data_IF_510821555011
#
_entry.id   IF_510821555011
#
_cell.length_a   1.000
_cell.length_b   1.000
_cell.length_c   1.000
_cell.angle_alpha   90.00
_cell.angle_beta   90.00
_cell.angle_gamma   90.00
#
_symmetry.space_group_name_H-M   'P 1'
#
loop_
_entity.id
_entity.type
_entity.pdbx_description
1 polymer ?
#
# COMPACT_ATOMS: atom_id res chain seq x y z
N UNK A 1 27.25 -3.31 62.80
CA UNK A 1 25.80 -3.70 63.17
C UNK A 1 25.46 -3.52 62.19
N UNK A 2 25.18 -4.31 60.87
CA UNK A 2 23.92 -4.63 59.94
C UNK A 2 22.55 -4.87 59.64
N UNK A 3 22.32 -4.87 58.67
CA UNK A 3 20.74 -5.34 58.17
C UNK A 3 20.65 -5.83 56.58
N UNK A 4 21.16 -7.00 56.13
CA UNK A 4 20.08 -7.58 55.79
C UNK A 4 18.93 -7.17 55.43
N UNK A 5 18.35 -7.72 53.65
CA UNK A 5 18.13 -8.77 53.65
C UNK A 5 17.60 -9.61 52.03
N UNK A 6 18.29 -11.17 52.20
CA UNK A 6 17.41 -11.44 50.67
C UNK A 6 18.40 -11.35 49.20
N UNK A 7 19.24 -12.27 48.70
CA UNK A 7 19.25 -12.79 47.44
C UNK A 7 18.14 -14.15 47.18
N UNK A 8 17.48 -13.85 46.35
CA UNK A 8 16.60 -15.38 46.00
C UNK A 8 17.22 -16.65 44.88
N UNK A 9 17.36 -17.68 44.97
CA UNK A 9 18.24 -18.41 44.27
C UNK A 9 17.25 -18.86 43.25
N UNK A 10 18.73 -19.04 42.13
CA UNK A 10 18.02 -19.42 40.80
C UNK A 10 17.92 -21.16 40.68
N UNK A 11 16.69 -21.77 40.08
CA UNK A 11 17.13 -22.96 40.61
C UNK A 11 17.26 -23.49 39.52
N UNK A 12 17.93 -24.13 38.89
CA UNK A 12 18.81 -25.56 37.66
C UNK A 12 17.67 -26.12 37.12
N UNK A 13 17.46 -26.04 36.15
CA UNK A 13 16.45 -27.21 35.49
C UNK A 13 17.59 -28.24 34.39
N UNK A 14 17.69 -29.50 34.92
CA UNK A 14 18.52 -30.57 34.08
C UNK A 14 17.82 -30.77 32.74
N UNK A 15 18.54 -31.56 32.33
CA UNK A 15 17.79 -31.82 30.82
C UNK A 15 17.61 -32.90 30.36
N UNK A 16 16.03 -33.40 29.61
CA UNK A 16 16.01 -34.98 29.68
C UNK A 16 16.42 -35.28 28.26
N UNK A 17 16.94 -36.62 28.15
CA UNK A 17 17.71 -37.32 27.63
C UNK A 17 16.80 -38.10 26.51
N UNK A 18 17.26 -38.49 25.45
CA UNK A 18 15.99 -39.19 24.40
C UNK A 18 15.61 -40.84 24.34
N UNK A 19 14.86 -41.43 24.36
CA UNK A 19 14.65 -42.67 24.14
C UNK A 19 14.22 -43.51 22.85
N UNK A 20 14.88 -44.44 22.25
CA UNK A 20 14.31 -45.06 20.49
C UNK A 20 15.39 -46.44 21.34
N UNK A 21 14.93 -47.35 20.71
CA UNK A 21 13.66 -47.88 19.91
C UNK A 21 13.33 -49.45 20.33
N UNK A 22 11.98 -50.01 20.13
CA UNK A 22 12.12 -51.23 20.70
C UNK A 22 11.00 -51.98 19.13
N UNK A 23 11.41 -52.79 18.15
CA UNK A 23 10.68 -53.30 17.28
C UNK A 23 9.60 -54.52 17.40
N UNK A 24 8.56 -54.32 16.48
CA UNK A 24 8.37 -55.85 16.01
C UNK A 24 6.85 -55.62 14.34
N UNK A 25 7.60 -56.09 13.27
CA UNK A 25 6.69 -57.24 12.69
C UNK A 25 5.41 -56.73 11.53
N UNK A 26 6.11 -56.52 10.87
CA UNK A 26 4.83 -57.05 9.14
C UNK A 26 3.93 -58.31 9.36
N UNK A 27 2.60 -58.28 8.48
CA UNK A 27 1.99 -58.97 7.82
C UNK A 27 0.80 -57.64 6.71
N UNK A 28 0.78 -57.83 5.92
CA UNK A 28 0.59 -58.33 4.68
C UNK A 28 -0.18 -59.73 3.91
N UNK A 29 -1.42 -59.32 2.94
CA UNK A 29 -1.80 -59.57 2.06
C UNK A 29 -3.40 -60.14 2.59
N UNK A 30 -4.46 -58.97 1.84
CA UNK A 30 -5.32 -59.75 0.47
C UNK A 30 -6.41 -58.76 0.18
N UNK A 31 -6.53 -58.20 -0.63
CA UNK A 31 -7.19 -58.88 -1.85
C UNK A 31 -8.25 -59.62 -2.11
N UNK A 32 -9.29 -59.15 -2.24
CA UNK A 32 -10.08 -59.63 -3.32
C UNK A 32 -10.72 -58.83 -4.20
N UNK A 33 -11.43 -58.85 -5.20
CA UNK A 33 -11.91 -58.54 -6.43
C UNK A 33 -13.15 -59.43 -6.88
N UNK A 34 -14.31 -58.40 -7.63
CA UNK A 34 -15.16 -58.49 -8.53
C UNK A 34 -16.19 -57.96 -8.64
N UNK A 35 -16.23 -56.91 -9.62
CA UNK A 35 -16.86 -57.67 -11.26
C UNK A 35 -18.48 -58.18 -11.36
N UNK A 36 -19.04 -56.53 -12.15
CA UNK A 36 -19.83 -56.84 -12.95
C UNK A 36 -20.56 -57.66 -13.65
N UNK A 37 -21.80 -58.13 -13.94
CA UNK A 37 -22.16 -57.54 -15.56
C UNK A 37 -23.60 -56.66 -15.45
N UNK A 38 -23.81 -55.79 -16.91
CA UNK A 38 -24.69 -56.10 -18.30
C UNK A 38 -25.97 -56.20 -17.54
N UNK A 39 -26.80 -55.74 -18.42
CA UNK A 39 -27.35 -54.86 -19.96
C UNK A 39 -28.69 -54.19 -20.24
N UNK A 40 -28.95 -53.56 -21.40
CA UNK A 40 -30.49 -53.08 -21.59
C UNK A 40 -30.95 -52.19 -22.16
N UNK A 41 -30.17 -51.87 -23.33
CA UNK A 41 -31.27 -50.64 -24.65
C UNK A 41 -32.48 -50.63 -24.13
N UNK A 42 -32.55 -49.64 -24.98
CA UNK A 42 -34.02 -48.75 -25.60
C UNK A 42 -34.37 -47.64 -25.65
N UNK A 43 -34.03 -46.81 -27.12
CA UNK A 43 -34.62 -46.65 -28.02
C UNK A 43 -36.17 -45.62 -28.44
N UNK A 44 -35.71 -45.08 -29.26
CA UNK A 44 -36.87 -43.97 -29.73
C UNK A 44 -36.97 -42.79 -29.52
N UNK A 45 -36.97 -41.66 -30.40
CA UNK A 45 -37.23 -40.90 -31.62
C UNK A 45 -38.89 -40.41 -31.52
N UNK A 46 -38.72 -39.07 -32.36
CA UNK A 46 -39.47 -37.80 -33.26
C UNK A 46 -38.61 -36.59 -32.79
N UNK A 47 -38.65 -35.79 -33.68
CA UNK A 47 -38.69 -35.40 -35.48
C UNK A 47 -39.68 -34.44 -35.33
N UNK A 48 -39.53 -33.40 -35.96
CA UNK A 48 -39.29 -32.65 -36.81
C UNK A 48 -38.77 -31.25 -37.24
N UNK A 49 -38.56 -31.24 -38.26
CA UNK A 49 -37.80 -30.32 -39.36
C UNK A 49 -39.19 -29.11 -39.37
N UNK A 50 -39.37 -27.93 -39.58
CA UNK A 50 -39.61 -26.92 -40.86
C UNK A 50 -38.65 -26.15 -41.56
N UNK A 51 -38.24 -26.44 -42.71
CA UNK A 51 -37.45 -25.38 -43.63
C UNK A 51 -38.73 -24.50 -44.10
N UNK A 52 -38.22 -23.50 -44.31
CA UNK A 52 -37.63 -22.33 -45.51
C UNK A 52 -38.45 -21.22 -46.15
N UNK A 53 -37.25 -20.35 -46.13
CA UNK A 53 -36.99 -19.77 -47.49
C UNK A 53 -38.30 -18.62 -47.66
N UNK A 54 -38.14 -17.29 -47.56
CA UNK A 54 -37.88 -16.61 -49.30
C UNK A 54 -37.75 -14.95 -48.66
N UNK A 55 -36.92 -14.07 -48.93
CA UNK A 55 -36.17 -13.15 -49.91
C UNK A 55 -37.17 -12.26 -50.30
N UNK A 56 -36.75 -10.88 -50.26
CA UNK A 56 -37.65 -9.98 -50.94
C UNK A 56 -36.11 -8.44 -50.68
N UNK A 57 -35.63 -8.26 -51.99
CA UNK A 57 -34.74 -7.34 -52.30
C UNK A 57 -35.00 -5.97 -52.46
N UNK A 58 -34.14 -4.65 -52.12
CA UNK A 58 -34.03 -3.65 -53.47
C UNK A 58 -34.78 -2.33 -52.83
N UNK A 59 -34.20 -1.51 -53.06
CA UNK A 59 -33.31 -0.27 -53.59
C UNK A 59 -33.28 0.83 -52.68
N UNK A 60 -32.12 1.58 -52.54
CA UNK A 60 -31.84 2.80 -52.20
C UNK A 60 -32.80 4.26 -52.62
N UNK A 61 -32.50 5.30 -51.73
CA UNK A 61 -31.58 6.68 -52.15
C UNK A 61 -31.70 7.66 -51.26
N UNK A 62 -30.26 8.56 -51.42
CA UNK A 62 -29.75 9.02 -50.57
C UNK A 62 -30.17 10.22 -50.23
N UNK A 63 -30.00 10.95 -49.21
CA UNK A 63 -29.27 12.53 -48.98
C UNK A 63 -28.19 12.97 -47.85
N UNK A 64 -27.29 13.47 -48.58
CA UNK A 64 -26.32 14.21 -48.47
C UNK A 64 -26.35 15.29 -47.29
N UNK A 65 -26.04 15.62 -46.38
CA UNK A 65 -25.57 16.62 -46.02
C UNK A 65 -24.26 16.97 -45.38
N UNK A 66 -23.35 18.13 -46.07
CA UNK A 66 -21.76 18.03 -45.18
C UNK A 66 -21.67 19.66 -44.99
N UNK A 67 -20.66 19.56 -43.97
CA UNK A 67 -19.96 20.90 -43.41
C UNK A 67 -20.57 21.38 -42.23
N UNK A 68 -19.84 21.18 -41.43
CA UNK A 68 -18.51 22.15 -40.75
C UNK A 68 -17.52 21.38 -39.82
N UNK A 69 -15.80 20.79 -40.55
CA UNK A 69 -15.13 20.99 -39.02
C UNK A 69 -14.68 21.78 -38.93
N UNK A 70 -14.97 22.13 -37.56
CA UNK A 70 -14.05 23.47 -36.81
C UNK A 70 -13.18 22.42 -35.97
N UNK A 71 -11.70 23.04 -35.96
CA UNK A 71 -10.93 22.57 -35.10
C UNK A 71 -10.83 23.17 -33.83
N UNK A 72 -10.66 22.43 -32.85
CA UNK A 72 -10.47 22.47 -31.51
C UNK A 72 -9.12 22.28 -31.78
N UNK A 73 -7.67 23.19 -31.61
CA UNK A 73 -6.92 23.41 -30.75
C UNK A 73 -7.18 22.93 -29.16
N UNK A 74 -7.37 21.59 -29.02
CA UNK A 74 -7.35 21.29 -27.24
C UNK A 74 -6.23 21.00 -26.76
N UNK A 75 -5.92 22.26 -26.12
CA UNK A 75 -4.63 22.31 -25.13
C UNK A 75 -4.38 20.59 -24.73
N UNK A 76 -3.29 19.79 -24.40
CA UNK A 76 -3.23 19.27 -23.94
C UNK A 76 -2.83 19.45 -22.24
N UNK A 77 -3.67 19.60 -21.62
CA UNK A 77 -4.11 19.52 -20.31
C UNK A 77 -3.86 17.74 -20.23
N UNK A 78 -2.87 17.41 -19.68
CA UNK A 78 -3.31 15.76 -19.29
C UNK A 78 -4.21 15.59 -18.51
N UNK A 79 -5.23 14.85 -19.48
CA UNK A 79 -6.22 14.12 -18.21
C UNK A 79 -6.06 13.58 -17.02
N UNK A 80 -7.04 14.25 -15.84
CA UNK A 80 -6.66 12.49 -14.97
C UNK A 80 -6.62 11.43 -15.39
N UNK A 81 -5.59 11.16 -14.70
CA UNK A 81 -6.28 9.12 -15.27
C UNK A 81 -7.16 8.77 -14.81
N UNK A 82 -8.14 8.49 -15.60
CA UNK A 82 -9.35 8.26 -15.48
C UNK A 82 -9.38 6.94 -14.39
N UNK A 83 -10.19 6.59 -14.25
CA UNK A 83 -10.51 5.14 -13.65
C UNK A 83 -10.12 4.08 -14.36
N UNK A 84 -9.70 3.02 -14.66
CA UNK A 84 -8.88 2.13 -14.99
C UNK A 84 -8.72 0.72 -14.44
N UNK A 85 -9.44 -0.42 -15.05
CA UNK A 85 -9.36 -1.55 -14.77
C UNK A 85 -8.73 -2.30 -16.03
N UNK A 86 -7.27 -3.10 -15.65
CA UNK A 86 -7.10 -4.14 -16.44
C UNK A 86 -6.67 -5.14 -15.54
N UNK A 87 -6.54 -6.50 -16.58
CA UNK A 87 -6.15 -8.08 -15.94
C UNK A 87 -5.45 -8.19 -16.47
N UNK A 88 -3.98 -8.31 -16.20
CA UNK A 88 -2.82 -8.67 -16.85
C UNK A 88 -2.01 -10.36 -16.32
N UNK A 89 -0.97 -10.60 -16.99
CA UNK A 89 -0.35 -11.84 -16.47
C UNK A 89 1.42 -11.26 -16.09
N UNK A 90 1.72 -11.98 -14.45
CA UNK A 90 2.63 -11.50 -14.14
C UNK A 90 3.87 -12.20 -14.92
N UNK A 91 5.14 -12.04 -14.90
CA UNK A 91 6.15 -12.76 -15.07
C UNK A 91 6.59 -12.85 -13.49
N UNK A 92 7.36 -14.27 -13.06
CA UNK A 92 7.97 -14.52 -11.85
C UNK A 92 9.38 -13.61 -11.47
N UNK A 93 9.60 -13.22 -12.12
CA UNK A 93 10.63 -12.13 -12.01
C UNK A 93 10.00 -10.31 -11.33
N UNK A 94 10.40 -10.43 -9.92
CA UNK A 94 10.79 -9.15 -8.75
C UNK A 94 11.37 -8.27 -10.27
N UNK A 95 11.32 -7.07 -11.15
CA UNK A 95 11.87 -6.58 -11.52
C UNK A 95 12.79 -5.77 -10.68
N UNK A 96 12.74 -5.13 -9.33
CA UNK A 96 13.60 -4.36 -8.84
C UNK A 96 14.52 -5.40 -8.28
N UNK A 97 14.45 -6.58 -8.16
CA UNK A 97 15.41 -7.48 -7.90
C UNK A 97 16.02 -7.69 -8.62
N UNK A 98 16.38 -7.64 -9.56
CA UNK A 98 17.21 -8.11 -10.83
C UNK A 98 17.88 -7.40 -11.51
N UNK A 99 18.00 -5.64 -10.97
CA UNK A 99 18.62 -5.11 -11.24
C UNK A 99 20.19 -3.98 -10.88
N UNK A 100 20.68 -4.07 -10.96
CA UNK A 100 21.50 -3.36 -10.46
C UNK A 100 21.57 -1.57 -10.27
N UNK A 101 21.58 -1.03 -9.06
CA UNK A 101 20.98 0.30 -8.85
C UNK A 101 22.89 1.91 -8.94
N UNK A 102 23.33 1.72 -9.67
CA UNK A 102 24.64 2.32 -9.44
C UNK A 102 24.13 3.76 -10.02
N UNK A 103 24.96 4.60 -8.41
CA UNK A 103 24.74 6.24 -8.37
C UNK A 103 23.53 6.47 -7.13
N UNK A 104 23.11 5.10 -6.86
CA UNK A 104 21.92 5.41 -5.89
C UNK A 104 22.45 5.41 -4.45
N UNK A 105 22.52 6.32 -3.95
CA UNK A 105 22.96 6.63 -2.75
C UNK A 105 21.77 6.48 -1.45
N UNK A 106 22.23 5.60 -0.42
CA UNK A 106 21.58 5.28 0.66
C UNK A 106 21.72 5.61 1.81
N UNK A 107 20.80 6.96 2.36
CA UNK A 107 21.33 7.46 3.94
C UNK A 107 20.30 6.14 4.80
N UNK A 108 21.35 5.79 5.11
CA UNK A 108 20.89 4.82 6.36
C UNK A 108 20.23 4.66 7.98
N UNK A 109 19.00 3.93 8.16
CA UNK A 109 18.85 3.97 9.66
C UNK A 109 18.90 5.17 10.42
N UNK A 110 18.05 6.18 9.82
CA UNK A 110 17.71 7.66 10.03
C UNK A 110 16.42 7.41 10.80
N UNK A 111 17.16 8.06 12.17
CA UNK A 111 16.01 8.12 12.99
C UNK A 111 14.79 9.35 13.28
N UNK A 112 13.53 8.74 12.67
CA UNK A 112 12.15 9.42 12.89
C UNK A 112 11.37 9.36 14.23
N UNK A 113 12.08 8.79 15.19
CA UNK A 113 11.07 8.82 16.31
C UNK A 113 12.21 7.90 16.95
N UNK A 114 11.65 7.67 18.76
CA UNK A 114 12.68 7.15 19.99
C UNK A 114 12.72 5.79 19.81
N UNK A 115 11.54 5.19 19.31
CA UNK A 115 11.01 3.92 19.53
C UNK A 115 12.55 3.31 18.67
N UNK A 116 12.50 2.17 18.62
CA UNK A 116 14.07 1.11 18.13
C UNK A 116 13.43 0.56 16.75
N UNK A 117 12.38 0.68 16.13
CA UNK A 117 11.64 0.81 15.04
C UNK A 117 11.41 1.87 14.49
N UNK A 118 11.50 2.93 14.86
CA UNK A 118 11.65 4.00 14.66
C UNK A 118 12.59 5.02 13.48
N UNK A 119 12.85 3.96 12.57
CA UNK A 119 13.66 3.96 11.69
C UNK A 119 13.48 4.02 10.04
N UNK A 120 14.30 4.83 9.41
CA UNK A 120 13.92 4.90 7.85
C UNK A 120 15.36 4.91 6.68
N UNK A 121 15.44 4.53 6.22
CA UNK A 121 16.44 4.43 4.73
C UNK A 121 15.82 5.66 3.67
N UNK A 122 16.77 6.39 3.12
CA UNK A 122 16.47 7.46 2.22
C UNK A 122 17.06 6.84 0.94
N UNK A 123 16.61 6.35 0.05
CA UNK A 123 17.40 6.49 -1.35
C UNK A 123 16.92 7.06 -2.28
N UNK A 124 18.08 8.10 -2.55
CA UNK A 124 18.31 8.82 -3.40
C UNK A 124 18.35 9.09 -5.00
N UNK A 125 17.56 9.69 -5.44
CA UNK A 125 18.59 9.84 -6.97
C UNK A 125 20.17 10.22 -7.56
N UNK A 126 20.41 9.45 -8.85
CA UNK A 126 21.63 9.46 -8.92
C UNK A 126 22.22 10.54 -8.89
N UNK A 127 21.23 12.04 -9.78
CA UNK A 127 21.67 13.23 -9.87
C UNK A 127 21.36 13.97 -8.50
N UNK A 128 21.41 13.73 -7.52
CA UNK A 128 20.96 14.46 -6.01
C UNK A 128 21.99 15.16 -5.66
N UNK A 129 21.90 16.02 -5.06
CA UNK A 129 22.76 16.87 -4.86
C UNK A 129 24.18 16.51 -3.94
N UNK A 130 25.38 16.29 -3.66
CA UNK A 130 26.18 16.11 -3.00
C UNK A 130 26.11 16.37 -1.24
N UNK A 131 24.84 17.31 -0.75
CA UNK A 131 24.51 17.85 0.52
C UNK A 131 23.37 17.00 1.11
N UNK A 132 22.77 16.19 0.10
CA UNK A 132 21.46 15.85 0.08
C UNK A 132 21.53 14.54 1.15
N UNK A 133 23.08 14.03 1.14
CA UNK A 133 22.96 12.72 1.85
C UNK A 133 23.23 12.71 3.56
N UNK A 134 23.24 14.43 4.11
CA UNK A 134 22.82 14.45 5.33
C UNK A 134 21.44 14.06 6.36
N UNK A 135 22.40 13.73 7.55
CA UNK A 135 20.71 13.32 8.41
C UNK A 135 19.75 14.54 8.67
N UNK A 136 18.80 15.27 8.57
CA UNK A 136 18.19 16.34 8.88
C UNK A 136 18.28 16.39 10.87
N UNK A 137 18.74 17.66 10.85
CA UNK A 137 19.17 18.11 12.09
C UNK A 137 17.90 18.83 12.77
N UNK A 138 17.24 18.20 13.80
CA UNK A 138 16.05 19.24 14.38
C UNK A 138 17.14 20.60 15.11
N UNK A 139 17.10 21.45 14.27
CA UNK A 139 18.12 22.40 14.41
C UNK A 139 17.23 23.26 15.91
N UNK A 140 17.23 23.42 16.91
CA UNK A 140 16.58 23.77 18.41
C UNK A 140 15.76 25.26 17.56
N UNK A 141 14.49 25.38 17.69
CA UNK A 141 14.07 26.58 18.03
C UNK A 141 14.72 27.67 19.00
N UNK A 142 15.66 29.12 17.97
CA UNK A 142 16.37 29.69 18.63
C UNK A 142 15.70 30.33 19.99
N UNK A 143 15.95 30.07 20.83
CA UNK A 143 15.23 30.48 22.31
C UNK A 143 14.70 31.87 22.05
N UNK A 144 14.09 32.40 22.58
CA UNK A 144 13.53 34.02 22.93
C UNK A 144 14.68 34.53 23.77
N UNK A 145 15.24 35.43 22.64
CA UNK A 145 16.25 36.42 23.50
C UNK A 145 14.65 37.64 24.36
N UNK A 146 15.28 38.05 25.26
CA UNK A 146 14.66 39.06 26.31
C UNK A 146 13.55 40.01 25.47
N UNK A 147 12.58 40.58 25.72
CA UNK A 147 11.34 41.31 25.51
C UNK A 147 12.50 42.67 25.25
N UNK A 148 12.25 43.01 24.15
CA UNK A 148 12.02 44.79 24.17
C UNK A 148 10.59 45.30 24.13
N UNK A 149 10.34 45.88 24.97
CA UNK A 149 8.88 46.94 25.69
C UNK A 149 8.73 47.19 24.04
N UNK A 150 7.47 47.85 23.92
CA UNK A 150 6.82 49.06 23.15
C UNK A 150 6.98 48.92 21.95
N UNK A 151 5.64 48.65 21.07
CA UNK A 151 4.82 49.74 20.36
C UNK A 151 3.34 49.13 19.92
N UNK A 152 2.26 49.81 20.54
CA UNK A 152 1.24 49.93 19.96
C UNK A 152 0.11 49.42 19.46
N UNK A 153 -0.91 48.63 20.24
CA UNK A 153 -2.25 47.95 19.19
C UNK A 153 -2.72 49.28 18.35
N UNK A 154 -3.14 48.45 17.10
CA UNK A 154 -4.19 48.80 16.18
C UNK A 154 -4.85 47.80 15.96
N UNK A 155 -6.32 48.19 15.79
CA UNK A 155 -7.36 47.31 15.68
C UNK A 155 -7.58 46.65 15.10
N UNK A 156 -8.45 45.61 14.65
CA UNK A 156 -8.66 44.69 13.23
C UNK A 156 -9.63 45.36 12.28
N UNK A 157 -9.06 45.88 11.20
CA UNK A 157 -10.07 46.33 10.07
C UNK A 157 -10.43 44.74 9.27
N UNK A 158 -11.22 44.67 8.91
CA UNK A 158 -11.99 43.99 8.40
C UNK A 158 -11.86 43.87 6.54
N UNK A 159 -12.22 42.49 6.24
CA UNK A 159 -12.63 42.07 4.77
C UNK A 159 -11.45 42.15 3.80
N UNK A 160 -10.76 40.51 3.72
CA UNK A 160 -9.85 40.26 2.67
C UNK A 160 -9.61 38.93 2.60
N UNK A 161 -10.16 38.09 1.77
CA UNK A 161 -10.05 36.77 1.58
C UNK A 161 -8.44 36.67 1.73
N UNK A 162 -8.55 35.18 2.73
CA UNK A 162 -7.11 34.53 2.63
C UNK A 162 -6.32 34.10 1.27
N UNK A 163 -5.19 35.20 1.26
CA UNK A 163 -4.26 35.25 0.28
C UNK A 163 -3.42 33.57 0.61
N UNK A 164 -4.16 32.31 0.25
CA UNK A 164 -3.41 31.09 -0.49
C UNK A 164 -1.51 31.47 0.02
N UNK A 165 -0.83 31.36 1.34
CA UNK A 165 0.61 31.80 1.28
C UNK A 165 1.33 30.74 0.56
N UNK A 166 0.67 29.88 -0.56
CA UNK A 166 1.56 28.82 -0.93
C UNK A 166 1.53 29.05 -2.47
N UNK A 167 1.28 30.34 -3.27
CA UNK A 167 1.64 30.32 -4.45
C UNK A 167 3.23 31.14 -4.53
N UNK A 168 3.62 31.03 -3.73
CA UNK A 168 5.37 31.88 -3.22
C UNK A 168 6.24 30.61 -2.97
N UNK A 169 6.10 29.54 -2.57
CA UNK A 169 6.53 27.86 -2.76
C UNK A 169 6.94 28.05 -4.15
N UNK A 170 8.94 27.76 -4.27
CA UNK A 170 9.13 27.64 -5.45
C UNK A 170 9.10 25.99 -5.85
N UNK A 171 8.27 26.01 -6.81
CA UNK A 171 8.09 23.85 -7.55
C UNK A 171 9.10 23.40 -7.36
N UNK A 172 10.26 24.05 -7.01
CA UNK A 172 11.87 23.02 -7.75
C UNK A 172 12.35 22.06 -7.14
N UNK A 173 11.94 21.33 -6.23
CA UNK A 173 12.22 20.12 -5.64
C UNK A 173 11.77 18.83 -6.45
N UNK A 174 12.18 17.45 -5.45
CA UNK A 174 11.60 16.18 -6.10
C UNK A 174 10.81 15.78 -5.83
N UNK A 175 10.09 15.00 -6.46
CA UNK A 175 8.87 14.21 -6.26
C UNK A 175 9.14 12.79 -5.30
N UNK A 176 8.65 12.86 -4.03
CA UNK A 176 8.94 11.86 -3.03
C UNK A 176 8.00 10.87 -3.03
N UNK A 177 8.75 9.11 -2.27
CA UNK A 177 7.42 8.05 -2.15
C UNK A 177 8.05 7.60 -0.67
N UNK A 178 7.06 7.86 0.49
CA UNK A 178 6.93 6.75 1.18
C UNK A 178 6.85 5.42 1.19
N UNK A 179 8.03 4.04 1.08
CA UNK A 179 7.67 3.19 0.85
C UNK A 179 7.76 2.39 2.54
N UNK A 180 6.13 1.69 2.47
CA UNK A 180 5.99 0.76 3.92
C UNK A 180 5.97 -1.00 3.64
N UNK A 181 6.71 -1.12 3.98
CA UNK A 181 6.77 -2.92 4.01
C UNK A 181 5.92 -3.23 4.41
N UNK A 182 5.33 -4.85 3.80
CA UNK A 182 4.78 -5.88 4.47
C UNK A 182 5.64 -6.60 5.58
N UNK A 183 4.56 -7.53 5.85
CA UNK A 183 4.89 -8.54 6.68
C UNK A 183 4.13 -9.01 7.82
N UNK A 184 2.48 -9.11 7.53
CA UNK A 184 1.30 -9.26 8.63
C UNK A 184 1.59 -8.57 9.28
N UNK A 185 2.12 -7.55 9.62
CA UNK A 185 1.96 -6.37 10.56
C UNK A 185 3.26 -7.14 11.89
N UNK A 186 3.52 -8.18 11.60
CA UNK A 186 4.25 -8.65 12.53
C UNK A 186 5.97 -8.95 12.51
N UNK A 187 6.37 -9.01 11.03
CA UNK A 187 7.87 -8.90 10.18
C UNK A 187 8.02 -7.66 9.45
N UNK A 188 9.26 -8.12 9.22
CA UNK A 188 9.56 -7.21 7.99
C UNK A 188 10.99 -6.67 8.44
N UNK A 189 11.45 -5.75 7.79
CA UNK A 189 12.10 -4.49 7.84
C UNK A 189 12.74 -3.79 6.41
N UNK A 190 13.07 -2.79 6.36
CA UNK A 190 13.52 -1.65 5.33
C UNK A 190 13.82 -2.35 4.33
N UNK A 191 15.17 -2.69 5.32
CA UNK A 191 16.80 -3.27 4.84
C UNK A 191 16.76 -4.65 4.09
N UNK A 192 15.42 -5.45 4.11
CA UNK A 192 15.31 -6.65 3.36
C UNK A 192 15.41 -6.34 1.96
N UNK A 193 16.45 -7.33 1.04
CA UNK A 193 17.11 -7.05 0.20
C UNK A 193 15.88 -6.93 -1.14
N UNK A 194 14.37 -7.16 -0.93
CA UNK A 194 13.53 -7.25 -1.69
C UNK A 194 12.61 -6.05 -1.49
N UNK A 195 12.31 -4.85 -0.44
CA UNK A 195 12.28 -3.59 -0.24
C UNK A 195 13.34 -2.39 -0.27
N UNK A 196 14.67 -3.14 -0.27
CA UNK A 196 16.00 -2.24 -0.56
C UNK A 196 15.71 -1.77 -2.15
N UNK A 197 15.65 -2.67 -3.03
CA UNK A 197 15.39 -3.03 -4.39
C UNK A 197 14.33 -2.40 -4.81
N UNK A 198 12.97 -2.20 -4.38
CA UNK A 198 11.76 -1.42 -4.58
C UNK A 198 12.30 0.17 -4.19
N UNK A 199 13.39 0.34 -2.87
CA UNK A 199 13.47 1.81 -2.96
C UNK A 199 14.71 2.28 -3.90
N UNK A 200 15.49 1.18 -4.25
CA UNK A 200 16.33 1.76 -5.27
C UNK A 200 15.63 2.18 -6.30
N UNK A 201 14.84 1.02 -6.70
CA UNK A 201 13.97 1.21 -8.11
C UNK A 201 13.49 2.58 -8.10
N UNK A 202 13.00 3.24 -7.23
CA UNK A 202 11.72 4.76 -6.92
C UNK A 202 12.79 5.54 -7.32
N UNK A 203 13.82 5.56 -6.73
CA UNK A 203 15.20 6.34 -6.70
C UNK A 203 15.57 6.11 -7.89
N UNK A 204 15.88 5.17 -8.95
CA UNK A 204 16.67 5.69 -10.49
C UNK A 204 15.39 5.98 -11.20
N UNK A 205 14.18 6.53 -10.86
CA UNK A 205 12.83 6.58 -11.49
C UNK A 205 12.83 8.20 -10.84
N UNK A 206 13.75 8.59 -10.41
CA UNK A 206 13.68 10.24 -9.91
C UNK A 206 12.86 10.88 -8.61
N UNK A 207 12.51 9.76 -8.46
CA UNK A 207 11.65 9.71 -6.98
C UNK A 207 12.98 9.68 -5.22
N UNK A 208 12.65 10.69 -4.87
CA UNK A 208 13.15 10.76 -2.99
C UNK A 208 12.46 9.61 -2.49
N UNK A 209 13.24 8.64 -2.20
CA UNK A 209 12.25 7.11 -1.30
C UNK A 209 12.64 7.20 0.10
N UNK A 210 11.89 7.50 0.72
CA UNK A 210 11.62 7.16 2.21
C UNK A 210 11.28 5.65 2.48
N UNK A 211 11.64 5.08 3.08
CA UNK A 211 11.56 3.34 2.94
C UNK A 211 11.35 3.38 4.57
N UNK A 212 10.25 2.72 5.67
CA UNK A 212 10.27 3.01 6.62
C UNK A 212 10.10 1.30 7.46
N UNK A 213 11.31 1.53 8.50
CA UNK A 213 10.30 0.42 9.82
C UNK A 213 9.33 0.71 10.09
N UNK A 214 8.10 0.22 11.24
CA UNK A 214 7.35 0.27 12.14
C UNK A 214 7.41 -0.63 13.61
N UNK A 215 6.55 -0.14 14.17
CA UNK A 215 6.40 -1.21 15.26
C UNK A 215 5.63 -2.31 14.77
N UNK A 216 5.73 -3.39 15.73
CA UNK A 216 5.20 -4.35 15.00
C UNK A 216 4.59 -5.25 16.08
N UNK A 217 3.23 -5.88 15.63
CA UNK A 217 2.18 -6.88 16.77
C UNK A 217 3.11 -8.45 16.48
N UNK A 218 2.63 -8.81 17.63
CA UNK A 218 2.04 -8.96 18.87
C UNK A 218 2.45 -7.74 19.99
N UNK A 219 3.63 -7.29 19.91
CA UNK A 219 3.79 -6.59 20.63
C UNK A 219 3.56 -4.86 20.76
N UNK A 220 3.35 -4.51 20.20
CA UNK A 220 2.78 -3.45 19.79
C UNK A 220 1.72 -3.42 18.67
N UNK A 221 0.22 -3.47 19.02
CA UNK A 221 -0.47 -3.78 18.12
C UNK A 221 -1.12 -2.15 17.48
N UNK A 222 -2.00 -2.06 16.72
CA UNK A 222 -2.87 -1.34 16.05
C UNK A 222 -3.03 -0.65 17.61
N UNK A 223 -3.30 0.87 17.03
CA UNK A 223 -2.60 1.69 16.17
C UNK A 223 -1.44 1.95 16.12
N UNK A 224 -0.07 1.20 16.58
CA UNK A 224 1.42 1.58 16.92
C UNK A 224 2.35 1.55 15.75
N UNK A 225 2.14 0.80 15.03
CA UNK A 225 2.76 0.60 13.52
C UNK A 225 1.66 1.99 12.74
N UNK A 226 0.77 1.54 12.83
CA UNK A 226 -0.01 2.88 11.98
C UNK A 226 0.54 4.54 12.89
N UNK A 227 0.59 4.13 13.69
CA UNK A 227 0.94 5.98 14.39
C UNK A 227 2.46 6.21 14.04
N UNK A 228 3.35 4.94 13.99
CA UNK A 228 4.88 5.08 13.47
C UNK A 228 4.85 5.43 11.95
N UNK A 229 4.00 4.82 11.40
CA UNK A 229 3.81 5.82 9.83
C UNK A 229 3.24 6.97 9.59
N UNK A 230 2.25 7.17 10.38
CA UNK A 230 2.22 8.94 10.09
C UNK A 230 2.91 9.11 10.77
N UNK A 231 3.90 8.70 11.51
CA UNK A 231 5.11 10.15 12.59
C UNK A 231 6.09 10.22 11.57
N UNK A 232 6.61 9.07 10.32
CA UNK A 232 7.26 9.13 9.28
C UNK A 232 7.17 9.59 7.98
N UNK A 233 5.64 9.60 7.80
CA UNK A 233 4.91 10.75 7.32
C UNK A 233 5.30 12.24 7.29
N UNK A 234 5.00 12.17 8.81
CA UNK A 234 5.04 13.85 9.18
C UNK A 234 6.66 14.42 9.23
N UNK A 235 7.61 13.16 9.37
CA UNK A 235 8.80 13.31 8.99
C UNK A 235 9.24 13.73 7.73
N UNK A 236 8.69 13.37 6.76
CA UNK A 236 8.70 13.65 5.20
C UNK A 236 8.71 14.84 5.41
N UNK A 237 7.66 15.49 5.67
CA UNK A 237 7.12 16.77 5.98
C UNK A 237 7.33 18.19 6.56
N UNK A 238 8.54 17.59 7.45
CA UNK A 238 9.16 18.68 8.47
C UNK A 238 10.15 19.62 7.34
N UNK A 239 10.07 21.01 7.41
CA UNK A 239 11.15 21.82 6.91
C UNK A 239 12.25 21.33 6.43
N UNK A 240 13.05 20.83 7.63
CA UNK A 240 14.25 20.27 7.32
C UNK A 240 14.63 19.23 6.20
N UNK A 241 13.37 17.98 6.71
CA UNK A 241 13.76 16.80 5.89
C UNK A 241 13.92 17.39 4.31
N UNK A 242 12.50 18.55 3.97
CA UNK A 242 12.39 18.96 2.81
C UNK A 242 13.41 19.51 1.89
N UNK A 243 14.05 20.68 2.76
CA UNK A 243 15.16 21.39 2.31
C UNK A 243 16.70 20.26 2.36
N UNK A 244 16.83 19.12 3.38
CA UNK A 244 17.87 18.30 3.34
C UNK A 244 17.76 17.49 1.86
N UNK A 245 16.80 16.68 1.67
CA UNK A 245 16.42 15.75 0.43
C UNK A 245 15.81 16.83 -0.98
N UNK A 246 15.78 18.13 -1.12
CA UNK A 246 15.29 19.02 -2.22
C UNK A 246 13.91 18.43 -2.18
N UNK A 247 12.91 18.08 -1.36
CA UNK A 247 11.35 17.44 -1.77
C UNK A 247 10.56 18.30 -1.45
N UNK A 248 9.61 18.71 -2.91
CA UNK A 248 8.55 19.51 -2.74
C UNK A 248 7.34 18.37 -2.45
N UNK A 249 6.86 19.62 -1.27
CA UNK A 249 5.54 19.00 -0.49
C UNK A 249 4.83 18.96 -1.50
N UNK A 250 4.52 19.23 -2.20
CA UNK A 250 3.15 18.95 -3.34
C UNK A 250 3.40 17.80 -3.96
N UNK A 251 4.78 17.29 -3.65
CA UNK A 251 4.71 15.99 -4.64
C UNK A 251 5.07 14.95 -4.02
N UNK A 252 4.11 14.22 -2.85
CA UNK A 252 4.27 13.12 -2.05
C UNK A 252 3.70 12.62 -2.38
N UNK A 253 3.70 10.75 -2.52
CA UNK A 253 3.39 9.59 -2.87
C UNK A 253 3.56 8.59 -1.38
N UNK A 254 2.90 7.47 -1.95
CA UNK A 254 2.99 6.25 -0.93
C UNK A 254 3.36 5.15 -1.80
N UNK A 255 3.91 4.41 -0.89
CA UNK A 255 3.63 2.99 -1.42
C UNK A 255 3.66 1.74 -0.75
N UNK A 256 2.65 1.20 -0.57
CA UNK A 256 2.97 -0.45 0.22
C UNK A 256 2.44 -1.50 -0.44
N UNK A 257 2.70 -3.07 0.00
CA UNK A 257 2.95 -4.13 0.02
C UNK A 257 2.50 -4.54 1.14
N UNK A 258 0.89 -5.26 0.98
CA UNK A 258 0.46 -6.48 1.60
C UNK A 258 0.25 -5.55 3.02
N UNK A 259 0.44 -5.95 4.74
CA UNK A 259 0.36 -5.24 5.73
C UNK A 259 1.18 -3.83 5.43
N UNK A 260 2.09 -3.28 4.51
CA UNK A 260 2.37 -1.75 4.21
C UNK A 260 1.50 -1.58 3.49
N UNK A 261 0.91 -2.07 2.37
CA UNK A 261 -0.44 -1.62 1.79
C UNK A 261 -1.80 -0.92 2.48
N UNK A 262 -1.89 -2.08 3.27
CA UNK A 262 -2.91 -1.52 4.55
C UNK A 262 -2.92 -0.63 5.23
N UNK A 263 -1.24 -0.09 5.13
CA UNK A 263 -0.95 1.39 6.05
C UNK A 263 -1.06 1.96 5.69
N UNK A 264 -0.37 2.11 3.94
CA UNK A 264 -0.64 3.47 3.01
C UNK A 264 -1.89 3.40 2.58
N UNK A 265 -3.02 2.82 2.85
CA UNK A 265 -4.39 2.97 2.44
C UNK A 265 -4.81 3.47 3.71
N UNK A 266 -4.62 3.02 4.87
CA UNK A 266 -5.16 4.06 6.09
C UNK A 266 -4.60 5.57 6.28
N UNK A 267 -3.19 5.83 5.82
CA UNK A 267 -2.44 7.04 6.17
C UNK A 267 -3.69 8.19 4.97
N UNK A 268 -3.95 7.54 3.60
CA UNK A 268 -4.44 8.00 2.45
C UNK A 268 -5.99 8.32 2.87
N UNK A 269 -7.04 7.81 3.30
CA UNK A 269 -8.31 7.79 3.89
C UNK A 269 -7.97 8.30 5.01
N UNK A 270 -7.08 9.06 5.96
CA UNK A 270 -7.51 9.74 7.07
C UNK A 270 -6.48 10.74 7.42
N UNK A 271 -5.75 11.05 6.05
CA UNK A 271 -5.07 12.21 5.94
C UNK A 271 -5.85 13.43 6.07
N UNK A 272 -6.94 13.46 5.70
CA UNK A 272 -7.92 14.87 6.11
C UNK A 272 -8.25 14.94 7.68
N UNK A 273 -7.58 13.96 8.51
CA UNK A 273 -7.67 14.27 10.16
C UNK A 273 -6.18 14.66 10.79
N UNK A 274 -5.56 14.77 9.67
CA UNK A 274 -3.64 15.37 10.38
C UNK A 274 -3.94 16.78 10.42
N UNK A 275 -3.06 17.10 11.43
CA UNK A 275 -2.38 18.46 11.88
C UNK A 275 -1.80 18.87 10.47
N UNK A 276 -1.25 18.15 9.60
CA UNK A 276 -0.31 18.65 8.50
C UNK A 276 -1.29 19.00 7.26
N UNK A 277 -2.56 18.44 7.21
CA UNK A 277 -3.43 18.51 6.11
C UNK A 277 -3.68 19.49 5.96
N UNK A 278 -4.29 20.30 7.53
CA UNK A 278 -4.86 21.87 7.68
C UNK A 278 -3.18 22.99 7.08
N UNK A 279 -2.04 22.78 7.26
CA UNK A 279 -1.05 23.33 6.64
C UNK A 279 -0.78 22.81 5.13
N UNK A 280 -1.35 22.26 4.93
CA UNK A 280 -1.44 22.06 3.34
C UNK A 280 -0.97 20.52 2.49
N UNK A 281 0.08 19.79 3.59
CA UNK A 281 1.35 18.60 3.22
C UNK A 281 0.06 17.43 3.22
N UNK A 282 0.06 17.04 1.85
CA UNK A 282 -1.17 16.30 1.19
C UNK A 282 -0.22 14.87 0.41
N UNK A 283 -1.33 13.71 0.87
CA UNK A 283 -0.99 12.54 -0.19
C UNK A 283 -1.67 12.97 -1.37
N UNK A 284 -0.38 12.88 -2.34
CA UNK A 284 -1.23 12.68 -3.91
C UNK A 284 -1.35 11.99 -4.56
N UNK A 285 -0.44 10.32 -4.04
CA UNK A 285 -0.63 9.47 -4.82
C UNK A 285 -0.45 7.89 -3.92
N UNK A 286 -1.05 7.15 -4.17
CA UNK A 286 -1.12 5.91 -3.00
C UNK A 286 -1.09 4.78 -4.08
N UNK A 287 0.06 3.40 -3.93
CA UNK A 287 0.31 2.81 -4.48
C UNK A 287 0.06 1.72 -3.26
N UNK A 288 -1.05 0.64 -3.70
CA UNK A 288 -1.33 -0.20 -2.60
C UNK A 288 -1.05 -1.51 -3.38
N UNK A 289 -0.10 -2.53 -2.95
CA UNK A 289 0.12 -3.72 -3.48
C UNK A 289 -0.54 -5.27 -2.67
N UNK A 290 -1.41 -5.34 -2.81
CA UNK A 290 -2.48 -7.00 -1.89
C UNK A 290 -2.47 -6.44 -0.43
N UNK A 291 -2.99 -5.31 -0.37
CA UNK A 291 -3.60 -4.80 1.08
C UNK A 291 -4.59 -4.82 1.83
N UNK A 292 -4.72 -6.04 2.71
CA UNK A 292 -6.06 -5.92 3.32
C UNK A 292 -6.57 -5.01 3.72
N UNK A 293 -7.60 -4.72 3.43
CA UNK A 293 -8.53 -3.68 3.52
C UNK A 293 -9.87 -3.77 4.39
N UNK A 294 -10.27 -5.38 4.27
CA UNK A 294 -11.12 -5.50 5.38
C UNK A 294 -11.00 -6.62 6.52
N UNK A 295 -10.60 -6.07 7.65
CA UNK A 295 -10.51 -6.72 8.73
C UNK A 295 -11.00 -6.81 10.24
N UNK A 296 -12.47 -7.07 9.85
CA UNK A 296 -13.51 -7.45 10.03
C UNK A 296 -14.01 -8.79 9.68
N UNK A 297 -15.76 -9.02 11.14
CA UNK A 297 -15.82 -10.34 10.82
C UNK A 297 -16.22 -11.46 9.05
N UNK A 298 -16.05 -9.97 7.98
CA UNK A 298 -16.03 -10.39 7.02
C UNK A 298 -15.17 -11.50 6.59
N UNK A 299 -13.89 -11.20 7.05
CA UNK A 299 -12.68 -12.41 6.79
C UNK A 299 -13.01 -13.43 7.17
N UNK A 300 -13.82 -13.95 7.66
CA UNK A 300 -14.11 -15.07 8.41
C UNK A 300 -15.30 -15.88 7.71
N UNK A 301 -15.97 -15.30 6.76
CA UNK A 301 -17.08 -15.61 5.96
C UNK A 301 -16.07 -16.85 4.90
N UNK A 302 -16.66 -18.25 4.45
CA UNK A 302 -16.20 -19.00 3.29
C UNK A 302 -15.33 -18.61 2.16
N UNK A 303 -15.42 -17.22 1.76
CA UNK A 303 -14.27 -16.66 0.76
C UNK A 303 -13.31 -15.71 1.64
N UNK A 304 -13.20 -15.84 3.00
CA UNK A 304 -12.51 -14.94 3.42
C UNK A 304 -11.01 -15.42 3.55
N UNK A 305 -10.35 -14.63 4.71
CA UNK A 305 -8.61 -15.42 4.66
C UNK A 305 -8.61 -16.26 5.51
N UNK A 306 -7.62 -17.17 5.22
CA UNK A 306 -7.84 -18.58 6.22
C UNK A 306 -7.39 -18.53 7.84
N UNK A 307 -7.66 -19.23 8.14
CA UNK A 307 -7.90 -18.99 9.81
C UNK A 307 -5.98 -18.66 10.46
N UNK A 308 -5.32 -19.31 9.94
CA UNK A 308 -3.54 -18.98 10.00
C UNK A 308 -3.74 -17.25 10.03
N UNK A 309 -4.54 -16.44 8.57
CA UNK A 309 -4.27 -14.98 8.64
C UNK A 309 -5.20 -14.13 9.63
N UNK A 310 -6.28 -14.95 9.71
CA UNK A 310 -7.00 -14.40 10.56
C UNK A 310 -6.54 -14.55 12.32
N UNK A 311 -5.96 -15.50 12.50
CA UNK A 311 -5.27 -14.97 13.65
C UNK A 311 -4.13 -14.29 13.73
N UNK A 312 -3.62 -13.61 12.83
CA UNK A 312 -2.35 -12.60 12.33
C UNK A 312 -3.62 -11.81 12.57
N UNK A 313 -4.15 -11.02 11.39
CA UNK A 313 -5.18 -9.90 11.63
C UNK A 313 -5.40 -9.55 13.16
N UNK A 314 -6.30 -10.85 13.85
CA UNK A 314 -6.37 -10.43 15.55
C UNK A 314 -5.44 -9.76 16.18
N UNK A 315 -4.02 -10.57 16.07
CA UNK A 315 -2.63 -10.28 16.70
C UNK A 315 -2.19 -8.91 16.39
N UNK A 316 -2.59 -8.61 14.95
CA UNK A 316 -1.76 -7.20 14.53
C UNK A 316 -3.59 -5.76 15.23
N UNK A 317 -4.38 -6.39 15.64
CA UNK A 317 -5.67 -5.56 15.88
C UNK A 317 -5.39 -5.61 17.01
N UNK A 318 -4.86 -6.68 18.21
CA UNK A 318 -4.56 -6.70 19.73
C UNK A 318 -5.95 -7.35 20.09
N UNK A 319 -6.33 -8.20 19.45
CA UNK A 319 -7.81 -8.11 19.70
C UNK A 319 -8.00 -10.37 19.93
N UNK A 320 -9.17 -10.86 20.51
CA UNK A 320 -8.48 -11.75 20.94
C UNK A 320 -10.31 -12.79 19.39
N UNK A 321 -11.28 -12.14 19.04
CA UNK A 321 -12.04 -12.36 18.32
C UNK A 321 -12.25 -11.28 17.59
N UNK A 322 -12.94 -11.26 16.49
CA UNK A 322 -13.64 -10.21 15.77
C UNK A 322 -14.64 -9.26 15.81
N UNK A 323 -15.66 -10.33 17.03
CA UNK A 323 -17.47 -10.02 17.37
C UNK A 323 -16.77 -9.14 18.64
N UNK A 324 -15.55 -8.64 18.86
CA UNK A 324 -15.59 -7.88 19.98
C UNK A 324 -14.14 -6.63 20.25
N UNK A 325 -14.11 -6.60 18.38
CA UNK A 325 -12.59 -6.06 18.39
C UNK A 325 -13.15 -4.64 17.88
N UNK A 326 -12.83 -3.68 18.46
CA UNK A 326 -13.41 -2.37 18.07
C UNK A 326 -12.16 -1.53 17.24
N UNK A 327 -10.81 -2.24 17.11
CA UNK A 327 -9.95 -1.70 15.99
C UNK A 327 -9.99 -2.49 14.64
N UNK A 328 -10.81 -3.27 14.40
CA UNK A 328 -11.65 -3.98 13.39
C UNK A 328 -11.70 -3.09 12.62
N UNK A 329 -12.83 -2.44 12.51
CA UNK A 329 -13.40 -1.52 11.91
C UNK A 329 -12.12 -0.31 11.66
N UNK A 330 -11.72 0.36 12.49
CA UNK A 330 -10.80 1.45 12.72
C UNK A 330 -9.37 1.00 11.53
N UNK A 331 -8.77 -0.12 11.61
CA UNK A 331 -7.88 -0.41 10.99
C UNK A 331 -8.14 -1.21 9.74
N UNK A 332 -9.75 -0.73 9.04
CA UNK A 332 -10.04 -1.04 8.11
C UNK A 332 -9.95 0.19 7.09
N UNK A 333 -9.71 0.66 5.53
CA UNK A 333 -9.35 1.84 5.13
C UNK A 333 -10.89 1.81 4.51
N UNK A 334 -11.92 0.91 3.88
CA UNK A 334 -12.77 1.25 3.37
C UNK A 334 -13.92 2.20 4.42
N UNK A 335 -13.62 2.06 5.81
CA UNK A 335 -14.67 2.87 6.48
C UNK A 335 -14.34 4.32 6.30
N UNK A 336 -13.23 4.81 6.01
CA UNK A 336 -12.33 5.89 6.39
C UNK A 336 -12.74 6.92 4.86
N UNK A 337 -12.71 6.39 3.69
CA UNK A 337 -13.08 6.69 2.56
C UNK A 337 -13.89 8.17 2.46
N UNK A 338 -13.01 9.43 1.66
CA UNK A 338 -13.99 10.53 1.42
C UNK A 338 -13.23 11.14 -0.12
N UNK A 339 -14.09 11.98 -0.26
CA UNK A 339 -13.91 12.69 -1.85
C UNK A 339 -12.58 13.81 -1.38
N UNK A 340 -12.09 14.11 -0.10
CA UNK A 340 -10.62 13.93 0.11
C UNK A 340 -10.02 12.92 -0.15
N UNK A 341 -9.95 11.98 -0.44
CA UNK A 341 -8.96 11.33 0.02
C UNK A 341 -8.32 11.04 -1.15
N UNK A 342 -6.96 10.72 -1.46
CA UNK A 342 -5.83 11.02 -2.70
C UNK A 342 -5.79 9.83 -3.43
N UNK A 343 -5.54 9.93 -4.74
CA UNK A 343 -5.57 9.08 -5.73
C UNK A 343 -5.08 7.94 -5.54
N UNK A 344 -5.56 6.47 -6.30
CA UNK A 344 -5.24 5.27 -6.05
C UNK A 344 -4.42 4.46 -7.17
N UNK A 345 -3.60 3.62 -6.86
CA UNK A 345 -3.09 2.46 -7.90
C UNK A 345 -3.15 1.08 -6.88
N UNK A 346 -4.41 0.55 -7.35
CA UNK A 346 -4.52 -1.13 -6.24
C UNK A 346 -4.38 -1.93 -7.50
N UNK A 347 -3.12 -3.22 -6.80
CA UNK A 347 -2.59 -4.14 -7.24
C UNK A 347 -2.76 -5.42 -6.48
N UNK A 348 -3.55 -6.01 -7.45
CA UNK A 348 -4.13 -7.50 -6.67
C UNK A 348 -4.23 -8.58 -7.44
N UNK A 349 -3.85 -10.26 -6.81
CA UNK A 349 -3.50 -11.12 -7.93
C UNK A 349 -4.89 -11.95 -7.86
N UNK A 350 -4.84 -12.74 -8.79
CA UNK A 350 -6.81 -13.16 -9.16
C UNK A 350 -6.84 -14.40 -8.16
N UNK A 351 -5.40 -15.11 -7.71
CA UNK A 351 -5.57 -16.68 -6.61
C UNK A 351 -5.03 -15.95 -5.50
N UNK A 352 -4.20 -15.09 -5.17
CA UNK A 352 -3.39 -15.42 -4.10
C UNK A 352 -4.49 -15.54 -2.51
N UNK A 353 -3.58 -15.20 -1.36
CA UNK A 353 -4.17 -15.54 0.20
C UNK A 353 -4.74 -14.55 0.50
N UNK A 354 -5.06 -13.10 -0.27
CA UNK A 354 -5.70 -12.06 0.33
C UNK A 354 -6.89 -12.22 -0.51
N UNK A 355 -8.03 -12.46 -0.30
CA UNK A 355 -8.91 -12.84 -1.04
C UNK A 355 -9.16 -11.21 -2.49
N UNK A 356 -9.36 -11.80 -3.75
CA UNK A 356 -9.40 -10.28 -4.58
C UNK A 356 -10.89 -9.54 -4.12
N UNK A 357 -11.91 -10.04 -3.65
CA UNK A 357 -12.83 -9.18 -3.29
C UNK A 357 -12.47 -8.14 -2.53
N UNK A 358 -11.76 -7.99 -1.49
CA UNK A 358 -11.32 -7.25 -0.76
C UNK A 358 -10.77 -5.78 -1.45
N UNK A 359 -9.72 -5.90 -2.40
CA UNK A 359 -9.31 -4.91 -3.38
C UNK A 359 -10.80 -4.33 -4.34
N UNK A 360 -10.97 -5.37 -4.61
CA UNK A 360 -12.50 -5.01 -5.58
C UNK A 360 -13.43 -4.39 -5.02
N UNK A 361 -14.01 -4.58 -3.51
CA UNK A 361 -14.67 -3.45 -2.61
C UNK A 361 -14.14 -2.42 -2.36
N UNK A 362 -13.38 -2.39 -2.32
CA UNK A 362 -11.85 -0.77 -1.76
C UNK A 362 -12.23 -0.28 -2.77
N UNK A 363 -11.62 -0.86 -4.32
CA UNK A 363 -11.92 0.13 -5.10
C UNK A 363 -13.56 0.34 -5.75
N UNK A 364 -14.72 0.04 -4.95
CA UNK A 364 -15.55 0.45 -5.41
C UNK A 364 -15.87 1.26 -4.26
N UNK A 365 -15.80 1.28 -3.19
CA UNK A 365 -15.82 2.24 -2.17
C UNK A 365 -14.84 3.48 -2.85
N UNK A 366 -13.67 3.37 -2.73
CA UNK A 366 -13.41 4.62 -3.70
C UNK A 366 -14.14 5.58 -4.50
N UNK A 367 -14.53 4.62 -5.70
CA UNK A 367 -15.42 5.36 -7.06
C UNK A 367 -16.65 5.62 -6.64
N UNK A 368 -17.26 5.17 -5.64
CA UNK A 368 -18.72 5.66 -4.36
C UNK A 368 -18.16 6.36 -3.77
N UNK A 369 -16.67 7.57 -3.68
CA UNK A 369 -16.63 8.74 -3.08
C UNK A 369 -15.64 9.61 -4.38
N UNK A 370 -15.87 8.77 -5.51
CA UNK A 370 -15.57 10.13 -6.66
C UNK A 370 -13.95 9.80 -6.72
N UNK A 371 -13.40 8.94 -5.64
CA UNK A 371 -12.25 9.16 -5.62
C UNK A 371 -11.22 8.56 -7.11
N UNK A 372 -10.55 9.17 -7.70
CA UNK A 372 -9.90 8.22 -8.63
C UNK A 372 -8.46 7.26 -8.59
N UNK A 373 -8.81 6.00 -8.90
CA UNK A 373 -8.45 4.66 -8.61
C UNK A 373 -8.04 3.78 -9.92
N UNK A 374 -7.18 3.58 -10.36
CA UNK A 374 -6.42 2.19 -11.18
C UNK A 374 -6.44 1.17 -10.48
N UNK A 375 -6.88 0.37 -10.88
CA UNK A 375 -6.86 -1.35 -10.39
C UNK A 375 -6.56 -2.37 -11.54
N UNK A 376 -5.63 -3.17 -10.98
CA UNK A 376 -4.92 -4.16 -11.81
C UNK A 376 -4.89 -5.45 -10.80
N UNK A 377 -5.78 -6.23 -11.51
CA UNK A 377 -5.92 -7.81 -11.66
C UNK A 377 -4.80 -8.51 -12.07
N UNK A 378 -3.98 -9.06 -11.47
CA UNK A 378 -3.13 -9.97 -11.86
C UNK A 378 -3.05 -11.66 -11.50
N UNK A 379 -3.34 -11.82 -12.85
CA UNK A 379 -3.62 -13.76 -12.67
C UNK A 379 -2.74 -14.33 -12.16
N UNK A 380 -2.72 -14.68 -11.17
CA UNK A 380 -1.87 -16.03 -10.71
C UNK A 380 -2.24 -15.52 -9.44
N UNK A 381 -0.93 -16.23 -8.68
CA UNK A 381 -0.60 -15.91 -6.95
C UNK A 381 0.03 -15.09 -6.54
N UNK A 382 0.60 -13.94 -7.62
CA UNK A 382 1.49 -13.03 -6.70
C UNK A 382 1.41 -12.20 -5.78
N UNK A 383 1.81 -12.09 -4.74
CA UNK A 383 1.03 -11.57 -3.80
C UNK A 383 2.23 -10.47 -3.32
N UNK A 384 1.91 -9.11 -3.25
CA UNK A 384 2.49 -7.84 -2.61
C UNK A 384 3.51 -7.45 -3.26
N UNK A 385 4.97 -7.04 -3.37
CA UNK A 385 5.67 -6.59 -4.85
C UNK A 385 5.97 -8.00 -4.86
N UNK A 386 5.94 -8.98 -5.39
CA UNK A 386 6.14 -10.00 -6.02
C UNK A 386 5.25 -9.75 -7.25
N UNK A 387 4.29 -8.81 -7.54
CA UNK A 387 3.42 -8.85 -8.51
C UNK A 387 4.25 -7.47 -9.57
N UNK A 388 5.15 -7.26 -8.78
CA UNK A 388 6.42 -6.07 -9.56
C UNK A 388 7.33 -6.74 -10.60
N UNK A 389 6.89 -7.52 -11.96
CA UNK A 389 7.35 -7.79 -12.54
C UNK A 389 7.34 -6.37 -13.85
N UNK A 390 8.29 -6.53 -14.61
CA UNK A 390 9.08 -5.27 -15.09
C UNK A 390 7.37 -4.26 -15.91
N UNK A 391 6.32 -5.11 -16.37
CA UNK A 391 5.23 -4.39 -16.60
C UNK A 391 4.65 -3.61 -15.68
N UNK A 392 4.42 -4.27 -14.40
CA UNK A 392 3.69 -3.85 -13.02
C UNK A 392 4.70 -2.64 -12.58
N UNK A 393 6.06 -2.62 -12.96
CA UNK A 393 6.87 -1.51 -12.10
C UNK A 393 6.67 -0.44 -13.39
N UNK A 394 6.98 -0.32 -14.79
CA UNK A 394 6.87 0.75 -15.06
C UNK A 394 5.42 1.50 -15.45
N UNK A 395 3.83 0.71 -14.87
CA UNK A 395 2.38 1.05 -14.92
C UNK A 395 2.45 2.00 -13.67
N UNK A 396 3.40 1.24 -12.15
CA UNK A 396 3.53 1.96 -11.17
C UNK A 396 3.99 3.70 -11.18
N UNK A 397 4.88 2.94 -12.23
CA UNK A 397 6.32 4.83 -12.15
C UNK A 397 5.10 5.53 -12.78
N UNK A 398 5.03 4.66 -14.05
CA UNK A 398 3.47 5.88 -14.63
C UNK A 398 2.97 6.46 -13.64
N UNK A 399 1.99 5.59 -13.22
CA UNK A 399 0.79 6.39 -12.32
C UNK A 399 1.74 7.60 -11.30
N UNK A 400 2.59 7.29 -10.45
CA UNK A 400 3.37 8.41 -9.36
C UNK A 400 3.69 9.45 -10.29
N UNK A 401 4.49 9.10 -11.54
CA UNK A 401 5.15 10.46 -12.48
C UNK A 401 3.91 11.05 -13.08
N UNK A 402 2.89 10.40 -13.00
CA UNK A 402 1.36 11.58 -13.67
C UNK A 402 0.98 12.03 -12.44
N UNK A 403 0.57 11.51 -11.35
CA UNK A 403 0.27 12.08 -9.75
C UNK A 403 0.93 13.22 -9.13
N UNK A 404 2.33 13.47 -9.35
CA UNK A 404 3.45 13.97 -8.95
C UNK A 404 4.52 14.70 -9.82
N UNK A 405 3.94 15.11 -10.48
CA UNK A 405 4.03 15.96 -11.70
C UNK A 405 4.26 17.52 -11.21
#
# INVERSE_FOLDING_TARGET
MPGSTRLARFNQVRPVRPGTPGSTRHRSHREEEAAHPVDGRGVDRAGLAWTAMRSGRRTLLALLAAVVATGALGSCSGAPVADRDDVVTADPVIYPLSLRYPGIEVVADVPYGREPLQRLDVCLPPDSAPDTTATPTTTPRPSPSPSVSDVATEEPTDGGAGRDTRADRPRDGRPAVMLVHGGSWSHGDKATAAYRAVCQYLASEGFVTVNIDYRLAPTDPFPAGFDDARRALDWVFRPATLQTYDIDPDRVGLFGGSAGGNLVAMLAVTDHESTAWAAGDRIRAVVDLSGPTDLTTRSTEPDGVSASFQRKQLLYLGCRSYEDCPAARAASPGYHVTDETAPFFVGHSTAEFIPLWESQEFVATLREHDVPVTFVAVEGTAHSIVQLDRAMSERVVGFLRDRLR
#
